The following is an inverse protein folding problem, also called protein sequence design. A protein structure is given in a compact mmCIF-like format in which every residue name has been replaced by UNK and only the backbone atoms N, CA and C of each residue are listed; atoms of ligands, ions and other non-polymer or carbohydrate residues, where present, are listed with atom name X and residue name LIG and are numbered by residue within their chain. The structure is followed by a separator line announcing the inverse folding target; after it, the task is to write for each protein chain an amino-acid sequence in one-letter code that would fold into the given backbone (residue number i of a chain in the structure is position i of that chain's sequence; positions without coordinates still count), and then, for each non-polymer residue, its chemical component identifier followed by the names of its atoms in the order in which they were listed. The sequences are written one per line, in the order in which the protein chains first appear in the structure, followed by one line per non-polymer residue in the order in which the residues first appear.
data_IF_063778633962
#
_entry.id   IF_063778633962
#
_cell.length_a   1.000
_cell.length_b   1.000
_cell.length_c   1.000
_cell.angle_alpha   90.00
_cell.angle_beta   90.00
_cell.angle_gamma   90.00
#
_symmetry.space_group_name_H-M   'P 1'
#
loop_
_entity.id
_entity.type
_entity.pdbx_description
1 polymer ?
#
# COMPACT_ATOMS: atom_id res chain seq x y z
N UNK A 1 6.42 9.72 -26.73
CA UNK A 1 6.50 8.09 -25.95
C UNK A 1 6.69 7.05 -26.30
N UNK A 2 6.51 6.97 -27.92
CA UNK A 2 6.66 6.03 -28.41
C UNK A 2 8.38 5.28 -28.92
N UNK A 3 9.08 6.63 -29.00
CA UNK A 3 10.38 6.50 -29.57
C UNK A 3 11.16 6.15 -27.71
N UNK A 4 10.84 6.28 -27.05
CA UNK A 4 10.91 6.56 -25.29
C UNK A 4 10.85 4.33 -25.07
N UNK A 5 9.50 4.22 -25.28
CA UNK A 5 9.34 2.57 -25.19
C UNK A 5 10.18 2.11 -26.29
N UNK A 6 10.26 2.35 -27.64
CA UNK A 6 10.63 1.60 -28.14
C UNK A 6 12.78 1.20 -27.63
N UNK A 7 12.97 2.47 -27.17
CA UNK A 7 14.18 2.29 -26.90
C UNK A 7 14.69 1.60 -25.46
N UNK A 8 13.73 1.59 -24.52
CA UNK A 8 13.45 0.83 -23.71
C UNK A 8 13.48 -1.06 -23.85
N UNK A 9 12.62 -1.11 -24.92
CA UNK A 9 12.26 -2.46 -25.10
C UNK A 9 13.49 -2.70 -25.81
N UNK A 10 14.37 -2.40 -27.23
CA UNK A 10 15.33 -2.99 -27.37
C UNK A 10 16.52 -2.56 -26.95
N UNK A 11 16.39 -2.23 -25.18
CA UNK A 11 17.39 -2.24 -24.31
C UNK A 11 18.36 -1.31 -24.84
N UNK A 12 18.29 -0.20 -25.57
CA UNK A 12 19.29 0.88 -25.17
C UNK A 12 20.31 1.65 -24.17
N UNK A 13 21.08 2.11 -24.53
CA UNK A 13 22.08 2.68 -23.34
C UNK A 13 21.46 3.37 -22.40
N UNK A 14 22.24 4.04 -21.37
CA UNK A 14 21.74 4.84 -20.58
C UNK A 14 21.98 6.36 -21.33
N UNK A 15 23.07 6.13 -22.04
CA UNK A 15 23.30 7.45 -22.48
C UNK A 15 21.90 7.76 -23.90
N UNK A 16 22.02 6.83 -25.00
CA UNK A 16 21.04 6.83 -25.45
C UNK A 16 19.85 7.39 -24.88
N UNK A 17 19.09 6.55 -24.09
CA UNK A 17 17.90 7.45 -22.85
C UNK A 17 17.68 8.40 -22.60
N UNK A 18 19.36 8.70 -22.35
CA UNK A 18 19.32 10.67 -21.82
C UNK A 18 19.49 11.30 -22.51
N UNK A 19 19.27 10.81 -24.09
CA UNK A 19 19.32 11.83 -25.48
C UNK A 19 18.17 12.13 -25.68
N UNK A 20 17.11 10.76 -25.97
CA UNK A 20 15.40 10.96 -26.32
C UNK A 20 14.72 12.27 -25.64
N UNK A 21 14.08 12.90 -26.72
CA UNK A 21 13.80 14.05 -26.57
C UNK A 21 12.34 13.25 -25.40
N UNK A 22 12.11 14.54 -24.42
CA UNK A 22 10.82 14.68 -23.53
C UNK A 22 9.68 14.81 -24.43
N UNK A 23 8.61 14.56 -24.20
CA UNK A 23 7.29 14.92 -25.00
C UNK A 23 6.74 16.17 -24.25
N UNK A 24 6.52 16.84 -24.52
CA UNK A 24 5.74 18.63 -23.35
C UNK A 24 4.35 17.84 -22.91
N UNK A 25 4.06 16.86 -23.29
CA UNK A 25 2.73 16.27 -22.62
C UNK A 25 3.17 14.94 -22.79
N UNK A 26 1.73 14.31 -21.85
CA UNK A 26 1.66 12.78 -21.66
C UNK A 26 0.75 11.79 -21.20
N UNK A 27 -0.31 10.85 -21.68
CA UNK A 27 -1.05 10.08 -21.04
C UNK A 27 -1.25 10.16 -19.73
N UNK A 28 -2.03 10.52 -18.80
CA UNK A 28 -2.50 10.00 -17.56
C UNK A 28 -3.83 9.71 -17.08
N UNK A 29 -3.98 9.11 -16.13
CA UNK A 29 -5.25 8.78 -15.34
C UNK A 29 -5.28 9.87 -14.17
N UNK A 30 -6.35 11.34 -14.08
CA UNK A 30 -6.28 11.70 -13.08
C UNK A 30 -7.93 11.98 -12.34
N UNK A 31 -7.86 12.49 -11.92
CA UNK A 31 -9.45 13.43 -11.10
C UNK A 31 -9.30 15.06 -11.61
N UNK A 32 -10.28 15.55 -11.80
CA UNK A 32 -10.35 17.48 -11.71
C UNK A 32 -11.33 17.70 -10.27
N UNK A 33 -10.49 18.74 -9.88
CA UNK A 33 -10.61 19.83 -9.01
C UNK A 33 -12.21 20.38 -8.80
N UNK A 34 -12.46 20.76 -10.27
CA UNK A 34 -13.95 20.87 -10.16
C UNK A 34 -15.27 19.84 -10.06
N UNK A 35 -14.89 18.36 -10.23
CA UNK A 35 -15.49 17.73 -10.03
C UNK A 35 -15.91 16.99 -8.43
N UNK A 36 -14.72 17.68 -7.75
CA UNK A 36 -15.00 17.07 -6.55
C UNK A 36 -15.99 17.10 -5.06
N UNK A 37 -17.35 17.74 -5.75
CA UNK A 37 -18.30 17.36 -5.08
C UNK A 37 -19.53 16.62 -5.78
N UNK A 38 -19.22 16.12 -6.68
CA UNK A 38 -20.05 15.08 -8.11
C UNK A 38 -20.83 14.07 -7.19
N UNK A 39 -20.33 13.47 -5.72
CA UNK A 39 -20.88 12.62 -5.38
C UNK A 39 -21.43 13.41 -4.00
N UNK A 40 -21.70 14.12 -3.92
CA UNK A 40 -22.06 14.64 -2.45
C UNK A 40 -23.66 13.83 -2.49
N UNK A 41 -23.97 12.98 -0.93
CA UNK A 41 -25.12 12.58 -0.93
C UNK A 41 -25.10 11.24 -1.17
N UNK A 42 -24.04 10.28 -2.03
CA UNK A 42 -24.00 9.46 -2.82
C UNK A 42 -23.21 8.40 -1.38
N UNK A 43 -23.84 7.31 -1.27
CA UNK A 43 -23.13 6.27 0.03
C UNK A 43 -21.84 5.96 -1.07
N UNK A 44 -20.33 5.83 0.05
CA UNK A 44 -19.19 5.35 -0.57
C UNK A 44 -19.27 4.05 -1.52
N UNK A 45 -20.74 3.29 -0.49
CA UNK A 45 -20.53 1.95 -1.98
C UNK A 45 -21.62 2.00 -3.22
N UNK A 46 -21.75 3.14 -3.51
CA UNK A 46 -22.43 3.77 -4.18
C UNK A 46 -21.48 4.10 -5.54
N UNK A 47 -20.94 4.75 -4.80
CA UNK A 47 -19.72 6.18 -5.71
C UNK A 47 -18.72 5.15 -7.20
N UNK A 48 -19.53 5.72 -8.87
CA UNK A 48 -18.49 4.65 -9.47
C UNK A 48 -17.63 5.41 -9.99
N UNK A 49 -16.16 5.24 -9.27
CA UNK A 49 -14.85 5.59 -9.76
C UNK A 49 -14.65 6.02 -11.76
N UNK A 50 -15.93 5.57 -12.31
CA UNK A 50 -15.35 5.54 -13.61
C UNK A 50 -16.34 6.88 -14.10
N UNK A 51 -16.94 7.59 -13.41
CA UNK A 51 -17.53 8.97 -13.38
C UNK A 51 -16.88 9.82 -12.90
N UNK A 52 -15.70 9.71 -12.54
CA UNK A 52 -14.71 11.06 -11.75
C UNK A 52 -13.70 10.91 -12.42
N UNK A 53 -12.80 9.61 -13.09
CA UNK A 53 -11.75 9.51 -13.74
C UNK A 53 -11.27 9.32 -14.88
N UNK A 54 -10.38 10.39 -15.22
CA UNK A 54 -10.42 10.60 -16.67
C UNK A 54 -9.28 10.50 -17.04
N UNK A 55 -8.60 9.80 -18.49
CA UNK A 55 -7.67 9.73 -19.18
C UNK A 55 -7.11 10.56 -20.68
N UNK A 56 -6.81 11.41 -20.08
CA UNK A 56 -6.31 12.62 -20.98
C UNK A 56 -4.58 12.79 -20.73
N UNK A 57 -4.33 13.46 -22.08
CA UNK A 57 -2.94 14.23 -22.00
C UNK A 57 -2.67 15.17 -21.09
N UNK A 58 -1.59 15.57 -20.17
CA UNK A 58 -1.17 16.26 -18.87
C UNK A 58 0.21 16.43 -19.52
N UNK A 59 0.39 18.05 -19.33
CA UNK A 59 1.38 18.69 -19.34
C UNK A 59 2.79 18.00 -18.10
N UNK A 60 4.10 17.46 -19.36
CA UNK A 60 5.25 17.12 -18.38
C UNK A 60 5.41 18.78 -17.49
N UNK A 61 5.61 17.80 -15.96
CA UNK A 61 6.33 18.78 -14.73
C UNK A 61 7.92 19.16 -15.19
N UNK A 62 7.97 20.62 -14.75
CA UNK A 62 9.20 20.67 -14.42
C UNK A 62 10.48 19.91 -13.30
N UNK A 63 11.14 19.16 -13.66
CA UNK A 63 11.86 18.43 -12.85
C UNK A 63 12.72 18.90 -11.33
N UNK A 64 12.35 19.10 -10.44
CA UNK A 64 13.27 19.12 -9.36
C UNK A 64 14.60 18.79 -9.12
N UNK A 65 15.30 19.25 -8.49
CA UNK A 65 16.70 18.90 -8.27
C UNK A 65 16.87 17.92 -7.75
N UNK A 66 16.38 17.15 -6.53
CA UNK A 66 16.30 15.97 -5.99
C UNK A 66 15.08 14.78 -6.99
N UNK A 67 14.76 15.08 -7.76
CA UNK A 67 13.71 14.12 -8.20
C UNK A 67 14.19 13.39 -9.35
N UNK A 68 13.59 12.72 -10.14
CA UNK A 68 13.22 11.74 -11.25
C UNK A 68 12.44 11.43 -11.59
N UNK A 69 12.38 11.93 -13.44
CA UNK A 69 11.56 11.28 -14.30
C UNK A 69 11.42 10.21 -14.45
N UNK A 70 10.79 9.11 -14.60
CA UNK A 70 10.53 7.87 -15.02
C UNK A 70 9.58 7.64 -16.15
N UNK A 71 10.09 6.61 -17.18
CA UNK A 71 8.91 6.02 -17.90
C UNK A 71 8.10 5.01 -16.61
N UNK A 72 6.72 5.30 -16.86
CA UNK A 72 6.10 4.41 -16.28
C UNK A 72 5.83 2.63 -17.32
N UNK A 73 6.42 1.61 -17.22
CA UNK A 73 6.21 0.22 -17.47
C UNK A 73 5.09 -0.21 -16.98
N UNK A 74 4.52 -0.68 -16.45
CA UNK A 74 3.49 -0.42 -15.71
C UNK A 74 3.18 -0.21 -13.84
N UNK A 75 1.84 0.19 -13.71
CA UNK A 75 1.38 0.17 -12.67
C UNK A 75 0.34 -0.20 -11.97
N UNK A 76 -0.18 -0.14 -10.59
CA UNK A 76 -0.91 -1.03 -10.31
C UNK A 76 -2.38 0.07 -9.41
N UNK A 77 -3.51 -0.76 -8.98
CA UNK A 77 -4.72 0.09 -8.70
C UNK A 77 -4.50 -0.67 -7.45
N UNK A 78 -4.43 0.43 -6.32
CA UNK A 78 -4.60 0.41 -4.42
C UNK A 78 -5.71 0.95 -4.23
N UNK A 79 -6.38 0.99 -3.03
CA UNK A 79 -7.67 1.50 -2.34
C UNK A 79 -7.43 2.85 -2.20
N UNK A 80 -6.21 3.31 -1.86
CA UNK A 80 -6.00 5.27 -2.00
C UNK A 80 -6.43 5.74 -3.47
N UNK A 81 -6.01 4.68 -4.54
CA UNK A 81 -6.14 5.13 -5.99
C UNK A 81 -8.07 5.02 -6.05
N UNK A 82 -8.42 4.21 -5.24
CA UNK A 82 -10.28 4.24 -5.41
C UNK A 82 -10.53 5.24 -4.33
N UNK A 83 -10.09 5.78 -3.19
CA UNK A 83 -10.80 7.08 -2.82
C UNK A 83 -10.66 8.00 -3.28
N UNK A 84 -9.24 8.44 -3.90
CA UNK A 84 -8.97 9.56 -4.61
C UNK A 84 -10.06 9.80 -5.86
N UNK A 85 -10.44 8.76 -6.85
CA UNK A 85 -11.16 8.63 -7.91
C UNK A 85 -12.70 8.73 -7.11
N UNK A 86 -13.20 8.61 -5.88
CA UNK A 86 -14.62 9.11 -5.24
C UNK A 86 -14.36 10.23 -4.50
N UNK A 87 -13.20 10.69 -3.96
CA UNK A 87 -13.41 11.90 -3.64
C UNK A 87 -13.50 11.87 -1.79
N UNK A 88 -12.91 10.68 -1.35
CA UNK A 88 -13.28 9.85 -0.06
C UNK A 88 -11.52 10.05 0.60
N UNK A 89 -11.62 9.84 2.16
CA UNK A 89 -12.35 10.40 3.00
C UNK A 89 -12.83 11.97 2.50
N UNK A 90 -12.01 12.32 2.02
CA UNK A 90 -12.20 13.76 2.03
C UNK A 90 -11.31 14.10 0.21
N UNK A 91 -11.66 14.82 -0.89
CA UNK A 91 -10.93 15.38 -1.76
C UNK A 91 -9.60 15.92 -1.30
N UNK A 92 -8.70 14.81 -2.23
CA UNK A 92 -7.23 14.78 -1.95
C UNK A 92 -6.85 16.43 -2.51
N UNK A 93 -7.25 17.03 -3.39
CA UNK A 93 -6.74 18.76 -3.72
C UNK A 93 -6.60 19.24 -2.50
N UNK A 94 -7.51 19.27 -1.37
CA UNK A 94 -6.62 19.51 0.28
C UNK A 94 -5.28 19.79 0.47
N UNK A 95 -4.99 18.28 0.13
CA UNK A 95 -3.39 17.59 0.45
C UNK A 95 -2.51 18.51 -0.57
N UNK A 96 -2.72 18.60 -1.69
CA UNK A 96 -2.33 19.14 -2.74
C UNK A 96 -1.87 20.69 -2.55
N UNK A 97 -3.19 21.45 -2.11
CA UNK A 97 -2.83 22.88 -1.77
C UNK A 97 -1.93 23.00 -0.26
N UNK A 98 -2.02 22.00 0.55
CA UNK A 98 -1.26 21.88 1.29
C UNK A 98 0.40 21.85 1.61
N UNK A 99 0.55 21.26 0.15
CA UNK A 99 1.73 20.93 -0.36
C UNK A 99 2.57 21.79 -0.83
N UNK A 100 1.80 22.37 -1.60
CA UNK A 100 1.89 23.14 -2.41
C UNK A 100 2.35 24.92 -1.76
N UNK A 101 2.53 25.07 -0.68
CA UNK A 101 2.80 25.95 0.21
C UNK A 101 4.21 25.56 0.94
N UNK A 102 4.88 24.47 0.88
CA UNK A 102 5.83 24.15 1.76
C UNK A 102 6.99 24.61 0.53
N UNK A 103 7.03 24.84 -0.55
CA UNK A 103 8.27 25.14 -1.10
C UNK A 103 8.10 25.77 -2.44
N UNK A 104 9.25 26.43 -3.45
CA UNK A 104 8.66 27.03 -4.84
C UNK A 104 8.38 25.89 -5.59
N UNK A 105 9.13 24.75 -5.89
CA UNK A 105 9.08 23.34 -6.11
C UNK A 105 8.07 22.66 -6.31
N UNK A 106 6.98 22.71 -4.88
CA UNK A 106 5.91 21.81 -4.13
C UNK A 106 4.71 22.85 -5.13
N UNK A 107 5.10 24.01 -5.67
CA UNK A 107 3.66 24.43 -5.79
C UNK A 107 3.16 23.72 -7.23
N UNK A 108 4.00 22.98 -7.87
CA UNK A 108 3.45 22.90 -9.09
C UNK A 108 2.44 21.62 -8.66
N UNK A 109 2.52 20.77 -7.82
CA UNK A 109 1.03 19.88 -7.25
C UNK A 109 -0.30 20.80 -7.27
N UNK A 110 -0.36 21.50 -6.98
CA UNK A 110 -1.70 22.21 -6.81
C UNK A 110 -1.92 22.87 -8.44
N UNK A 111 -2.47 21.99 -9.08
CA UNK A 111 -3.08 21.93 -10.36
C UNK A 111 -4.59 21.86 -10.19
N UNK A 112 -5.57 22.03 -11.25
CA UNK A 112 -6.73 21.78 -11.50
C UNK A 112 -7.13 20.19 -11.70
N UNK A 113 -6.19 19.37 -11.93
CA UNK A 113 -6.68 17.91 -11.81
C UNK A 113 -5.24 17.80 -10.76
N UNK A 114 -5.40 16.01 -10.83
CA UNK A 114 -4.67 14.68 -9.69
C UNK A 114 -4.34 13.79 -10.54
N UNK A 115 -3.41 13.77 -11.01
CA UNK A 115 -2.93 12.20 -11.72
C UNK A 115 -2.51 11.40 -10.43
N UNK A 116 -3.36 10.25 -10.59
CA UNK A 116 -3.47 9.03 -9.60
C UNK A 116 -2.70 8.02 -9.65
N UNK A 117 -2.30 7.27 -8.88
CA UNK A 117 -1.66 6.27 -8.84
C UNK A 117 -0.57 6.12 -7.68
N UNK A 118 -0.54 5.38 -6.93
CA UNK A 118 0.47 5.21 -5.75
C UNK A 118 1.61 3.96 -5.86
N UNK A 119 1.63 2.87 -7.20
CA UNK A 119 2.76 2.14 -7.38
C UNK A 119 2.39 2.36 -8.66
N UNK A 120 4.53 1.75 -9.25
CA UNK A 120 5.03 2.07 -10.43
C UNK A 120 6.57 1.13 -10.51
N UNK A 121 6.58 0.49 -11.52
CA UNK A 121 7.70 -0.03 -12.26
C UNK A 121 8.12 0.63 -13.50
N UNK A 122 9.09 0.96 -13.65
CA UNK A 122 9.79 1.98 -14.88
C UNK A 122 11.19 1.95 -15.07
N UNK A 123 11.70 2.84 -16.13
CA UNK A 123 12.79 2.97 -16.30
C UNK A 123 13.16 4.61 -15.95
N UNK A 124 14.12 5.36 -15.72
CA UNK A 124 14.52 6.24 -15.35
C UNK A 124 15.36 7.65 -16.55
N UNK A 125 14.33 7.85 -17.27
CA UNK A 125 14.51 9.04 -17.98
C UNK A 125 15.58 10.04 -17.77
N UNK A 126 15.87 10.80 -16.89
CA UNK A 126 15.92 11.92 -16.31
C UNK A 126 16.36 12.39 -15.01
N UNK A 127 17.44 12.87 -14.97
CA UNK A 127 17.30 12.96 -13.16
C UNK A 127 17.75 14.50 -12.41
N UNK A 128 17.18 14.97 -11.29
CA UNK A 128 17.79 16.28 -10.75
C UNK A 128 19.06 16.44 -10.33
N UNK A 129 19.44 17.40 -10.61
CA UNK A 129 20.83 18.44 -10.08
C UNK A 129 21.57 17.68 -9.06
N UNK A 130 20.77 17.33 -8.06
CA UNK A 130 21.33 16.63 -7.00
C UNK A 130 20.99 15.13 -6.66
N UNK A 131 20.28 14.64 -7.79
CA UNK A 131 20.48 13.20 -7.61
C UNK A 131 21.78 12.45 -8.21
N UNK A 132 22.31 11.53 -7.03
CA UNK A 132 23.52 10.87 -7.13
C UNK A 132 23.51 9.38 -7.37
N UNK A 133 22.71 8.83 -6.83
CA UNK A 133 22.09 7.30 -7.02
C UNK A 133 21.92 6.86 -7.98
N UNK A 134 21.20 7.51 -9.00
CA UNK A 134 20.29 6.80 -10.07
C UNK A 134 21.12 7.67 -11.42
N UNK A 135 20.73 7.16 -12.41
CA UNK A 135 21.01 7.52 -13.93
C UNK A 135 19.89 7.39 -14.88
N UNK A 136 19.68 8.28 -15.89
CA UNK A 136 19.23 7.42 -17.33
C UNK A 136 19.53 5.66 -17.52
N UNK A 137 18.99 5.03 -17.35
CA UNK A 137 18.27 3.78 -17.97
C UNK A 137 18.04 2.90 -16.62
N UNK A 138 18.26 3.20 -15.77
CA UNK A 138 17.95 2.19 -14.53
C UNK A 138 16.86 1.78 -14.45
N UNK A 139 15.95 0.44 -14.19
CA UNK A 139 15.11 -0.09 -13.96
C UNK A 139 14.66 -0.14 -12.48
N UNK A 140 13.82 0.74 -12.12
CA UNK A 140 13.27 0.73 -10.99
C UNK A 140 11.67 0.25 -10.63
N UNK A 141 11.20 0.07 -8.81
CA UNK A 141 10.01 0.32 -8.57
C UNK A 141 10.01 1.11 -7.85
N UNK A 142 9.23 2.10 -7.65
CA UNK A 142 8.60 3.13 -6.31
C UNK A 142 8.07 2.66 -5.57
N UNK A 143 8.53 3.30 -4.14
CA UNK A 143 8.21 3.05 -2.61
C UNK A 143 7.24 4.45 -2.98
N UNK A 144 5.90 4.52 -2.38
CA UNK A 144 5.32 5.33 -2.31
C UNK A 144 5.36 6.64 -1.27
N UNK A 145 6.82 6.59 -0.35
CA UNK A 145 6.68 7.06 0.90
C UNK A 145 7.68 8.49 0.45
N UNK A 146 6.67 9.83 -0.19
CA UNK A 146 7.21 11.32 -0.15
C UNK A 146 7.72 12.13 1.17
N UNK A 147 8.96 12.24 1.22
CA UNK A 147 9.71 12.53 2.30
C UNK A 147 10.45 13.75 1.73
N UNK A 148 11.03 14.60 2.47
CA UNK A 148 12.14 15.26 2.18
C UNK A 148 13.25 14.61 2.75
N UNK A 149 14.20 14.11 2.33
CA UNK A 149 15.65 13.62 2.53
C UNK A 149 16.68 14.82 3.57
N UNK A 150 16.18 15.54 3.96
CA UNK A 150 16.88 16.60 4.19
C UNK A 150 16.06 17.27 5.37
N UNK A 151 15.04 16.70 5.52
CA UNK A 151 14.02 17.00 6.93
C UNK A 151 14.92 16.06 7.89
N UNK A 152 15.65 16.10 9.05
CA UNK A 152 16.23 15.45 10.07
C UNK A 152 15.17 14.61 10.66
N UNK A 153 13.43 14.92 11.24
CA UNK A 153 12.92 14.38 11.38
C UNK A 153 12.53 12.84 10.75
N UNK A 154 13.06 12.73 9.70
CA UNK A 154 12.89 11.46 8.59
C UNK A 154 14.11 10.39 8.58
N UNK A 155 14.87 11.03 9.50
CA UNK A 155 16.04 9.78 9.29
C UNK A 155 15.63 9.11 9.90
N UNK A 156 15.08 9.03 11.41
CA UNK A 156 15.39 7.46 11.88
C UNK A 156 13.82 6.89 11.61
N UNK A 157 12.45 7.48 11.58
CA UNK A 157 10.93 6.64 11.15
C UNK A 157 10.89 7.92 10.02
N UNK A 158 11.21 7.80 8.25
CA UNK A 158 10.78 8.55 7.32
C UNK A 158 8.84 8.78 7.76
N UNK A 159 8.39 7.50 8.35
CA UNK A 159 6.61 7.82 8.22
C UNK A 159 6.61 8.67 9.59
N UNK A 160 7.58 9.04 10.26
CA UNK A 160 6.94 10.24 11.36
C UNK A 160 7.26 11.66 11.03
N UNK A 161 7.93 12.17 10.09
CA UNK A 161 8.53 12.97 9.22
C UNK A 161 7.26 14.22 9.26
N UNK A 162 7.41 15.09 9.52
CA UNK A 162 5.94 16.43 9.32
C UNK A 162 5.78 16.42 7.97
N UNK A 163 6.46 16.67 6.92
CA UNK A 163 6.54 16.51 5.30
C UNK A 163 6.10 15.21 4.83
N UNK A 164 5.68 14.05 5.60
CA UNK A 164 5.49 12.67 4.91
C UNK A 164 4.12 12.69 3.95
N UNK A 165 4.19 12.47 2.99
CA UNK A 165 3.33 11.73 1.87
C UNK A 165 2.96 10.84 1.45
N UNK A 166 1.94 10.35 0.83
CA UNK A 166 1.67 8.97 0.06
C UNK A 166 1.77 9.78 -1.40
N UNK A 167 2.79 9.88 -2.12
CA UNK A 167 2.70 9.67 -3.56
C UNK A 167 1.95 9.23 -4.43
N UNK A 168 0.94 10.22 -5.51
CA UNK A 168 -0.43 9.72 -5.84
C UNK A 168 -1.92 9.76 -5.50
N UNK A 169 -1.55 10.02 -4.26
CA UNK A 169 -2.52 10.21 -2.59
C UNK A 169 -2.48 11.68 -2.41
N UNK A 170 -1.71 12.06 -1.84
CA UNK A 170 -1.15 12.88 -1.05
C UNK A 170 -0.57 14.26 -2.03
N UNK A 171 0.22 13.56 -3.02
CA UNK A 171 1.29 14.27 -4.04
C UNK A 171 0.70 14.19 -5.49
N UNK A 172 0.71 15.18 -6.49
CA UNK A 172 0.29 15.11 -7.67
C UNK A 172 1.35 14.17 -8.62
N UNK A 173 1.01 14.12 -9.47
CA UNK A 173 1.62 13.19 -10.65
C UNK A 173 2.01 11.80 -10.32
N UNK A 174 0.87 10.97 -9.96
CA UNK A 174 1.24 10.01 -9.90
C UNK A 174 1.45 8.53 -11.01
N UNK A 175 1.37 7.21 -10.27
CA UNK A 175 1.96 6.03 -11.09
C UNK A 175 1.11 5.77 -12.80
N UNK A 176 -0.40 6.05 -12.53
CA UNK A 176 -1.13 5.82 -13.53
C UNK A 176 -1.33 6.93 -14.64
N UNK A 177 -0.20 6.63 -14.96
CA UNK A 177 0.28 7.59 -16.29
C UNK A 177 1.53 7.05 -17.35
N UNK A 178 1.78 7.35 -18.61
CA UNK A 178 2.75 7.51 -18.73
C UNK A 178 4.49 7.29 -18.85
N UNK A 179 4.32 8.92 -17.85
CA UNK A 179 5.61 9.54 -17.18
C UNK A 179 5.28 9.81 -15.93
N UNK A 180 6.05 9.79 -15.06
CA UNK A 180 6.04 10.08 -13.37
C UNK A 180 7.15 11.08 -13.27
N UNK A 181 6.98 11.45 -12.33
CA UNK A 181 8.03 12.29 -10.85
C UNK A 181 7.83 11.79 -9.76
N UNK A 182 9.40 11.49 -9.39
CA UNK A 182 9.37 10.64 -8.33
C UNK A 182 10.66 11.52 -7.29
N UNK A 183 10.85 11.63 -6.48
CA UNK A 183 12.01 12.34 -5.54
C UNK A 183 12.64 10.17 -5.70
N UNK A 184 14.13 11.10 -5.62
CA UNK A 184 15.30 9.63 -5.85
C UNK A 184 15.21 8.93 -4.50
N UNK A 185 15.29 8.98 -3.58
CA UNK A 185 14.81 7.70 -2.43
C UNK A 185 13.68 7.65 -2.34
N UNK A 186 12.52 7.55 -3.09
CA UNK A 186 11.18 6.40 -3.70
C UNK A 186 11.46 5.72 -4.52
N UNK A 187 13.01 5.64 -4.80
CA UNK A 187 12.93 4.94 -6.18
C UNK A 187 13.85 3.25 -5.32
N UNK A 188 13.89 2.47 -5.95
CA UNK A 188 14.35 1.05 -5.67
C UNK A 188 14.52 0.46 -6.95
N UNK A 189 15.86 -0.47 -6.64
CA UNK A 189 16.49 -1.33 -8.23
C UNK A 189 14.80 -2.34 -7.93
N UNK A 190 14.35 -2.25 -9.57
CA UNK A 190 13.49 -3.69 -10.33
C UNK A 190 14.38 -5.03 -9.68
N UNK A 191 13.40 -5.85 -8.99
CA UNK A 191 14.02 -7.72 -9.38
C UNK A 191 13.62 -7.33 -10.99
N UNK A 192 15.12 -8.09 -11.28
CA UNK A 192 15.56 -8.56 -12.83
C UNK A 192 14.44 -9.67 -12.90
N UNK A 193 14.45 -10.56 -12.29
CA UNK A 193 13.50 -12.04 -12.44
C UNK A 193 11.79 -11.21 -12.77
N UNK A 194 11.46 -10.31 -12.18
CA UNK A 194 10.50 -10.10 -12.45
C UNK A 194 9.87 -9.23 -13.31
N UNK A 195 8.56 -9.35 -14.51
CA UNK A 195 7.75 -8.56 -14.93
C UNK A 195 8.00 -7.08 -14.60
N UNK A 196 7.18 -6.20 -15.76
CA UNK A 196 7.32 -5.43 -15.19
C UNK A 196 5.60 -4.68 -14.40
N UNK A 197 5.02 -5.58 -14.34
CA UNK A 197 3.38 -6.01 -13.94
C UNK A 197 3.91 -6.47 -12.65
N UNK A 198 4.42 -7.49 -12.43
CA UNK A 198 4.76 -8.07 -11.14
C UNK A 198 5.64 -6.82 -10.29
N UNK A 199 6.37 -6.28 -10.54
CA UNK A 199 7.45 -5.31 -10.00
C UNK A 199 6.60 -3.84 -9.41
N UNK A 200 5.46 -3.52 -10.60
CA UNK A 200 4.76 -2.57 -10.29
C UNK A 200 3.63 -2.53 -8.18
N UNK A 201 3.47 -4.17 -8.74
CA UNK A 201 2.44 -4.21 -7.40
C UNK A 201 2.98 -4.42 -6.42
N UNK A 202 4.56 -4.30 -5.76
CA UNK A 202 5.42 -4.50 -5.13
C UNK A 202 5.52 -3.32 -4.27
N UNK A 203 5.36 -2.34 -4.51
CA UNK A 203 5.76 -0.60 -3.88
C UNK A 203 5.37 -0.79 -2.70
N UNK A 204 3.89 -0.55 -2.70
CA UNK A 204 2.41 -0.09 -1.80
C UNK A 204 2.66 -1.33 -0.91
N UNK A 205 1.91 -2.50 -1.42
CA UNK A 205 1.48 -4.16 -0.68
C UNK A 205 2.59 -4.71 0.39
N UNK A 206 3.99 -4.74 -0.90
CA UNK A 206 4.82 -5.62 0.23
C UNK A 206 5.20 -4.76 1.14
N UNK A 207 5.56 -3.42 1.33
CA UNK A 207 6.08 -2.40 2.08
C UNK A 207 5.91 -2.37 3.16
N UNK A 208 4.50 -2.12 3.10
CA UNK A 208 3.00 -2.26 3.97
C UNK A 208 3.22 -3.68 5.01
N UNK A 209 2.84 -4.17 4.13
CA UNK A 209 3.03 -5.68 4.91
C UNK A 209 4.46 -6.25 6.04
N UNK A 210 5.25 -5.72 5.10
CA UNK A 210 6.82 -5.31 6.14
C UNK A 210 6.63 -4.75 7.07
N UNK A 211 5.76 -3.97 7.06
CA UNK A 211 6.50 -2.72 8.24
C UNK A 211 5.02 -3.46 9.30
N UNK A 212 3.76 -3.53 8.90
CA UNK A 212 3.08 -4.64 10.08
C UNK A 212 3.46 -5.58 10.53
N UNK A 213 4.08 -6.00 10.03
CA UNK A 213 4.72 -7.79 10.98
C UNK A 213 6.29 -7.63 11.30
N UNK A 214 7.10 -7.26 10.42
CA UNK A 214 8.39 -8.00 10.31
C UNK A 214 9.41 -5.97 11.29
N UNK A 215 8.94 -4.96 11.10
CA UNK A 215 9.37 -4.08 11.26
C UNK A 215 9.54 -4.01 12.92
N UNK A 216 10.47 -3.21 13.22
CA UNK A 216 10.56 -2.94 14.88
C UNK A 216 9.31 -1.77 15.28
N UNK A 217 8.86 -1.01 14.23
CA UNK A 217 7.87 -0.14 13.98
C UNK A 217 6.31 -1.02 14.10
N UNK A 218 6.62 -2.14 13.68
CA UNK A 218 5.48 -3.42 13.72
C UNK A 218 5.00 -3.79 14.97
N UNK A 219 4.12 -5.26 14.30
CA UNK A 219 4.25 -6.31 15.53
C UNK A 219 5.33 -7.43 15.85
N UNK A 220 6.78 -6.71 15.03
CA UNK A 220 8.06 -7.62 15.36
C UNK A 220 7.06 -9.34 15.55
N UNK A 221 7.04 -9.74 14.82
CA UNK A 221 7.16 -11.34 14.62
C UNK A 221 7.98 -11.88 14.75
N UNK A 222 8.42 -12.96 15.42
CA UNK A 222 9.41 -13.74 15.36
C UNK A 222 8.87 -14.87 15.28
N UNK A 223 10.08 -15.73 14.60
CA UNK A 223 9.81 -17.60 14.36
C UNK A 223 8.81 -18.43 15.95
N UNK A 224 8.00 -19.09 15.29
CA UNK A 224 7.09 -19.61 16.07
C UNK A 224 5.82 -18.69 16.10
N UNK A 225 5.61 -17.27 15.91
CA UNK A 225 4.79 -16.92 16.06
C UNK A 225 3.14 -17.21 15.38
N UNK A 226 2.14 -17.60 15.74
CA UNK A 226 1.00 -17.44 14.68
C UNK A 226 0.24 -15.82 14.77
N UNK A 227 0.15 -16.05 13.30
CA UNK A 227 -0.41 -14.79 12.64
C UNK A 227 -1.71 -14.62 11.74
N UNK A 228 -2.72 -14.58 12.67
CA UNK A 228 -4.52 -14.27 12.12
C UNK A 228 -4.58 -13.49 10.71
N UNK A 229 -4.47 -13.41 9.66
CA UNK A 229 -4.61 -12.52 8.50
C UNK A 229 -6.14 -11.82 8.13
N UNK A 230 -6.50 -11.29 8.12
CA UNK A 230 -7.94 -10.87 7.19
C UNK A 230 -7.53 -10.37 6.12
N UNK A 231 -8.34 -11.09 4.97
CA UNK A 231 -8.47 -11.05 3.54
C UNK A 231 -6.89 -11.67 3.22
N UNK A 232 -6.36 -12.13 3.32
CA UNK A 232 -5.23 -13.48 3.48
C UNK A 232 -4.87 -13.00 2.08
N UNK A 233 -5.30 -13.06 0.38
CA UNK A 233 -5.32 -14.02 -0.47
C UNK A 233 -5.55 -12.38 -1.06
N UNK A 234 -5.95 -11.08 -0.77
CA UNK A 234 -5.81 -9.74 -0.92
C UNK A 234 -3.76 -9.09 -0.84
N UNK A 235 -4.23 -7.41 -1.74
CA UNK A 235 -2.71 -7.01 -2.06
C UNK A 235 -1.64 -7.62 -0.90
N UNK A 236 -2.23 -6.77 0.26
CA UNK A 236 -1.24 -6.65 1.72
C UNK A 236 -0.99 -8.16 2.46
N UNK A 237 -2.47 -8.74 2.32
CA UNK A 237 -2.70 -9.69 2.61
C UNK A 237 -1.27 -11.37 2.20
N UNK A 238 -1.46 -11.34 0.92
CA UNK A 238 -1.03 -12.29 0.09
C UNK A 238 0.47 -11.92 0.46
N UNK A 239 0.99 -10.84 0.64
CA UNK A 239 2.49 -10.56 0.75
C UNK A 239 2.21 -11.13 2.60
N UNK A 240 1.71 -10.72 3.64
CA UNK A 240 1.73 -11.15 4.99
C UNK A 240 1.50 -12.62 5.29
N UNK A 241 0.81 -13.00 4.13
CA UNK A 241 0.95 -14.77 4.43
C UNK A 241 2.45 -15.27 4.03
N UNK A 242 3.31 -14.78 3.24
CA UNK A 242 4.50 -15.04 2.76
C UNK A 242 5.48 -14.82 3.94
N UNK A 243 5.35 -13.27 4.15
CA UNK A 243 6.27 -12.75 5.27
C UNK A 243 6.16 -13.86 6.70
N UNK A 244 5.29 -14.29 7.15
CA UNK A 244 4.91 -15.23 7.57
C UNK A 244 5.49 -16.26 7.99
N UNK A 245 5.50 -16.78 6.53
CA UNK A 245 5.88 -18.39 6.40
C UNK A 245 7.68 -18.79 5.91
N UNK A 246 7.56 -17.25 5.67
CA UNK A 246 9.65 -17.01 4.99
C UNK A 246 10.27 -16.51 6.33
N UNK A 247 9.32 -16.10 7.58
CA UNK A 247 9.72 -15.78 9.04
C UNK A 247 10.20 -16.67 10.09
N UNK A 248 9.20 -18.03 9.37
CA UNK A 248 9.36 -19.41 10.48
C UNK A 248 7.85 -19.11 11.49
N UNK A 249 7.20 -18.44 10.86
CA UNK A 249 5.85 -18.30 11.39
C UNK A 249 4.59 -19.16 11.21
N UNK A 250 3.41 -18.91 12.12
CA UNK A 250 2.15 -20.03 11.23
C UNK A 250 1.01 -19.12 11.07
N UNK A 251 1.05 -18.70 9.61
CA UNK A 251 -0.39 -18.06 8.98
C UNK A 251 -2.12 -18.78 9.42
N UNK A 252 -2.45 -18.25 9.77
CA UNK A 252 -4.01 -18.32 10.04
C UNK A 252 -4.91 -17.24 8.97
N UNK A 253 -5.26 -17.76 7.31
CA UNK A 253 -6.00 -17.10 6.61
C UNK A 253 -7.23 -17.16 6.39
N UNK A 254 -7.65 -15.81 6.50
CA UNK A 254 -9.19 -15.26 7.15
C UNK A 254 -9.47 -15.03 5.60
N UNK A 255 -10.29 -15.81 4.46
CA UNK A 255 -10.58 -15.81 3.22
C UNK A 255 -12.26 -15.44 2.81
N UNK A 256 -12.84 -15.40 1.44
CA UNK A 256 -14.24 -15.39 1.73
C UNK A 256 -14.71 -16.38 0.43
N UNK A 257 -14.22 -17.37 -0.22
CA UNK A 257 -14.25 -18.39 -0.99
C UNK A 257 -13.67 -19.45 -1.02
N UNK A 258 -13.59 -21.01 -1.39
CA UNK A 258 -13.27 -22.11 -1.22
C UNK A 258 -12.05 -21.96 -2.70
N UNK A 259 -12.15 -20.99 -3.82
CA UNK A 259 -11.05 -20.61 -4.77
C UNK A 259 -10.04 -20.22 -3.99
N UNK A 260 -10.21 -19.13 -3.33
CA UNK A 260 -8.92 -18.04 -2.01
C UNK A 260 -8.64 -18.64 -1.31
N UNK A 261 -9.14 -20.12 -0.71
CA UNK A 261 -8.76 -21.19 0.09
C UNK A 261 -7.56 -21.54 -0.68
N UNK A 262 -7.76 -22.02 -1.65
CA UNK A 262 -6.63 -22.61 -2.48
C UNK A 262 -6.17 -22.01 -2.88
N UNK A 263 -5.90 -20.95 -3.41
CA UNK A 263 -4.98 -19.93 -3.66
C UNK A 263 -3.93 -19.79 -2.00
N UNK A 264 -4.51 -19.79 -1.34
CA UNK A 264 -3.91 -19.87 0.50
C UNK A 264 -2.70 -21.57 0.69
N UNK A 265 -3.98 -22.38 -0.19
CA UNK A 265 -2.99 -24.23 0.16
C UNK A 265 -1.30 -24.30 -0.51
N UNK A 266 -1.98 -23.24 -2.08
CA UNK A 266 -0.50 -23.31 -2.87
C UNK A 266 0.63 -22.54 -2.71
N UNK A 267 -0.18 -21.53 -1.48
CA UNK A 267 1.15 -20.81 -1.13
C UNK A 267 1.77 -21.27 0.33
N UNK A 268 1.04 -22.70 0.57
CA UNK A 268 1.92 -23.14 2.22
C UNK A 268 1.13 -22.96 3.65
N UNK A 269 -0.03 -22.19 3.29
CA UNK A 269 -0.87 -21.42 4.50
C UNK A 269 -1.70 -22.44 4.35
N UNK A 270 -1.55 -24.01 5.34
CA UNK A 270 -2.59 -24.48 5.66
C UNK A 270 -3.82 -24.52 6.55
N UNK A 271 -3.44 -23.58 7.41
CA UNK A 271 -4.46 -23.04 8.29
C UNK A 271 -5.33 -22.25 8.03
N UNK A 272 -6.78 -22.38 7.19
CA UNK A 272 -7.56 -21.20 6.45
C UNK A 272 -8.36 -21.24 7.13
N UNK A 273 -9.52 -20.18 7.05
CA UNK A 273 -10.90 -20.08 7.31
C UNK A 273 -11.47 -19.28 6.68
N UNK A 274 -12.52 -20.15 5.80
CA UNK A 274 -13.70 -19.17 5.31
C UNK A 274 -14.91 -18.44 5.77
N UNK A 275 -14.79 -17.17 6.16
CA UNK A 275 -15.53 -16.33 6.73
C UNK A 275 -17.06 -16.56 5.74
N UNK A 276 -17.44 -17.22 4.61
CA UNK A 276 -18.60 -16.70 4.25
C UNK A 276 -19.27 -18.08 4.22
N UNK A 277 -18.25 -19.04 4.34
CA UNK A 277 -18.69 -20.65 4.70
C UNK A 277 -19.22 -21.06 5.91
N UNK A 278 -18.68 -20.49 7.04
CA UNK A 278 -18.78 -20.39 8.72
C UNK A 278 -19.64 -19.30 8.89
N UNK A 279 -20.12 -18.16 7.43
CA UNK A 279 -21.25 -17.27 7.86
C UNK A 279 -21.10 -17.11 9.36
N UNK A 280 -20.19 -16.12 10.00
CA UNK A 280 -19.74 -15.19 10.62
C UNK A 280 -20.74 -13.61 11.00
N UNK A 281 -21.29 -13.75 11.85
CA UNK A 281 -22.48 -12.41 12.26
C UNK A 281 -21.36 -11.96 13.10
N UNK A 282 -20.26 -10.58 13.23
CA UNK A 282 -20.09 -10.25 14.50
C UNK A 282 -20.95 -9.25 15.02
N UNK A 283 -21.65 -8.86 14.48
CA UNK A 283 -22.81 -7.72 14.46
C UNK A 283 -24.02 -8.16 14.13
N UNK A 284 -24.83 -7.92 15.40
CA UNK A 284 -26.54 -8.52 15.83
C UNK A 284 -27.43 -7.42 14.85
N UNK A 285 -26.85 -5.77 14.77
CA UNK A 285 -27.46 -4.77 14.15
C UNK A 285 -26.05 -3.97 14.00
N UNK A 286 -26.91 -2.75 13.54
CA UNK A 286 -25.84 -1.66 13.11
C UNK A 286 -24.97 -1.11 14.71
N UNK A 287 -25.03 -1.21 15.40
CA UNK A 287 -24.69 -0.72 16.92
C UNK A 287 -24.53 -2.12 17.91
N UNK A 288 -24.73 -2.86 17.97
CA UNK A 288 -24.82 -4.32 18.83
C UNK A 288 -23.57 -4.98 17.84
N UNK A 289 -22.35 -5.45 18.96
CA UNK A 289 -21.59 -6.43 18.75
C UNK A 289 -22.20 -8.01 19.24
N UNK A 290 -21.90 -8.70 18.31
CA UNK A 290 -21.98 -10.62 19.15
C UNK A 290 -21.14 -11.35 19.63
N UNK A 291 -20.63 -11.02 20.49
CA UNK A 291 -19.69 -11.56 21.32
C UNK A 291 -19.75 -13.13 21.33
N UNK A 292 -20.55 -13.56 20.60
CA UNK A 292 -21.25 -15.00 21.16
C UNK A 292 -20.75 -15.43 19.29
N UNK A 293 -20.64 -14.71 18.71
CA UNK A 293 -19.82 -15.12 16.94
C UNK A 293 -18.39 -14.91 17.09
N UNK A 294 -17.81 -13.83 18.21
CA UNK A 294 -16.11 -14.05 18.81
C UNK A 294 -15.91 -14.96 19.19
N UNK A 295 -16.60 -15.69 20.17
CA UNK A 295 -16.58 -17.34 20.98
C UNK A 295 -15.97 -18.23 19.72
N UNK A 296 -17.21 -17.79 18.76
CA UNK A 296 -17.65 -19.34 17.87
C UNK A 296 -16.29 -19.47 17.12
N UNK A 297 -15.61 -17.89 16.26
CA UNK A 297 -14.67 -17.89 15.48
C UNK A 297 -13.38 -17.41 16.02
N UNK A 298 -13.06 -17.38 17.34
CA UNK A 298 -12.21 -17.85 18.01
C UNK A 298 -11.70 -19.38 18.82
N UNK A 299 -13.26 -20.25 18.90
CA UNK A 299 -13.35 -21.94 18.40
C UNK A 299 -12.17 -22.37 17.38
N UNK A 300 -12.68 -21.50 16.10
CA UNK A 300 -12.30 -22.30 15.10
C UNK A 300 -10.80 -22.04 14.86
N UNK A 301 -10.44 -20.86 15.09
CA UNK A 301 -9.18 -20.50 15.14
C UNK A 301 -7.72 -21.42 15.96
N UNK A 302 -8.27 -21.44 17.08
CA UNK A 302 -8.14 -22.56 18.07
C UNK A 302 -7.90 -23.62 17.39
N UNK A 303 -9.23 -24.35 16.98
CA UNK A 303 -9.16 -25.93 15.88
C UNK A 303 -8.06 -26.13 15.00
N UNK A 304 -7.57 -24.82 14.49
CA UNK A 304 -6.45 -24.76 13.06
C UNK A 304 -5.28 -24.40 13.98
N UNK A 305 -4.82 -24.35 15.06
CA UNK A 305 -3.97 -23.26 15.78
C UNK A 305 -3.36 -23.99 17.07
N UNK A 306 -3.47 -25.30 17.08
CA UNK A 306 -2.66 -26.18 17.98
C UNK A 306 -3.47 -25.95 19.62
N UNK A 307 -4.85 -25.57 19.34
CA UNK A 307 -5.57 -25.28 20.71
C UNK A 307 -5.33 -23.63 21.22
N UNK A 308 -4.76 -22.71 20.41
CA UNK A 308 -3.95 -21.50 20.99
C UNK A 308 -4.67 -20.37 20.75
N UNK A 309 -4.87 -19.29 20.98
CA UNK A 309 -5.21 -17.72 20.50
C UNK A 309 -3.92 -17.46 19.70
N UNK A 310 -4.19 -16.03 18.90
CA UNK A 310 -3.06 -16.02 18.23
C UNK A 310 -1.64 -15.19 18.52
N UNK A 311 -0.67 -14.89 18.47
CA UNK A 311 0.38 -13.96 18.70
C UNK A 311 0.23 -12.67 18.07
N UNK A 312 -0.56 -12.61 16.53
CA UNK A 312 -0.74 -11.53 15.90
C UNK A 312 -2.12 -11.58 15.06
N UNK A 313 -2.70 -10.39 15.31
CA UNK A 313 -3.61 -10.25 14.42
C UNK A 313 -3.16 -9.36 13.50
N UNK A 314 -3.27 -9.93 12.14
CA UNK A 314 -2.67 -8.58 10.91
C UNK A 314 -3.83 -8.17 10.18
N UNK A 315 -4.51 -6.77 10.69
CA UNK A 315 -5.98 -6.29 10.37
C UNK A 315 -5.61 -5.17 9.55
N UNK A 316 -7.00 -5.09 8.86
CA UNK A 316 -7.34 -3.97 7.91
C UNK A 316 -8.51 -3.85 7.92
N UNK A 317 -9.68 -4.79 7.72
CA UNK A 317 -11.09 -4.13 7.48
C UNK A 317 -11.56 -3.05 8.20
N UNK A 318 -11.39 -3.21 9.36
CA UNK A 318 -11.88 -1.71 10.99
C UNK A 318 -12.98 -2.38 11.38
N UNK A 319 -13.98 -1.89 11.31
CA UNK A 319 -15.29 -1.82 11.55
C UNK A 319 -16.15 -3.25 11.66
N UNK A 320 -15.99 -3.53 10.60
CA UNK A 320 -16.73 -5.37 10.98
C UNK A 320 -15.64 -6.35 11.51
N UNK A 321 -14.68 -6.12 11.78
CA UNK A 321 -13.91 -7.32 12.41
C UNK A 321 -12.84 -7.00 13.63
N UNK A 322 -12.89 -5.74 13.74
CA UNK A 322 -12.09 -5.47 15.15
C UNK A 322 -12.10 -6.07 16.38
N UNK A 323 -13.57 -6.30 16.78
CA UNK A 323 -13.98 -6.58 18.06
C UNK A 323 -13.86 -8.30 18.04
N UNK A 324 -13.92 -8.89 16.96
CA UNK A 324 -13.58 -10.25 17.01
C UNK A 324 -11.65 -10.77 16.52
N UNK A 325 -11.03 -9.27 16.14
CA UNK A 325 -9.56 -9.58 16.10
C UNK A 325 -9.37 -9.44 17.45
N UNK A 326 -9.51 -8.24 17.94
CA UNK A 326 -9.05 -7.97 19.82
C UNK A 326 -9.40 -9.31 20.50
N UNK A 327 -10.88 -10.12 20.10
CA UNK A 327 -10.98 -11.19 20.98
C UNK A 327 -10.04 -12.30 20.97
N UNK A 328 -9.55 -12.44 19.38
CA UNK A 328 -9.18 -13.57 19.21
C UNK A 328 -7.37 -13.55 19.44
N UNK A 329 -6.90 -12.40 19.74
CA UNK A 329 -6.05 -12.07 19.90
C UNK A 329 -5.14 -12.89 21.38
N UNK A 330 -4.04 -13.52 21.39
CA UNK A 330 -3.54 -14.20 22.87
C UNK A 330 -3.38 -13.07 23.82
N UNK A 331 -3.10 -13.53 25.20
CA UNK A 331 -2.99 -12.53 26.58
C UNK A 331 -1.28 -11.73 25.78
N UNK A 332 -1.33 -10.86 26.23
CA UNK A 332 0.01 -9.99 25.22
C UNK A 332 0.31 -9.72 24.32
N UNK A 333 -0.56 -10.48 22.72
CA UNK A 333 -0.73 -10.26 21.93
C UNK A 333 -0.79 -9.37 21.04
N UNK A 334 -0.48 -9.24 19.33
CA UNK A 334 -0.97 -7.58 19.43
C UNK A 334 -1.76 -7.47 18.10
N UNK A 335 -2.44 -6.74 18.01
CA UNK A 335 -3.27 -6.35 17.05
C UNK A 335 -2.81 -5.06 15.93
N UNK A 336 -2.45 -5.42 14.58
CA UNK A 336 -1.31 -4.16 14.01
C UNK A 336 -2.80 -4.16 12.95
N UNK A 337 -2.87 -2.87 12.56
CA UNK A 337 -4.19 -2.37 11.68
C UNK A 337 -3.78 -1.13 11.06
N UNK A 338 -3.96 -1.21 9.55
CA UNK A 338 -3.50 -0.04 8.57
C UNK A 338 -4.29 0.76 7.66
N UNK A 339 -5.57 0.00 8.20
CA UNK A 339 -6.61 0.49 6.81
C UNK A 339 -7.96 0.32 7.85
N UNK A 340 -9.29 0.56 7.17
CA UNK A 340 -10.40 1.08 7.50
C UNK A 340 -11.79 0.74 6.38
N UNK A 341 -11.27 -0.42 5.69
CA UNK A 341 -11.77 -0.67 4.58
C UNK A 341 -13.62 -0.80 5.09
N UNK A 342 -14.04 -1.12 5.92
CA UNK A 342 -15.21 -1.51 6.42
C UNK A 342 -16.32 -0.56 7.59
N UNK A 343 -15.09 0.47 7.63
CA UNK A 343 -15.55 1.74 8.37
C UNK A 343 -14.85 2.16 9.29
N UNK A 344 -14.94 3.44 9.45
CA UNK A 344 -13.41 4.40 9.66
C UNK A 344 -13.35 4.38 11.55
N UNK A 345 -15.24 4.06 12.07
CA UNK A 345 -14.97 3.93 13.43
C UNK A 345 -15.03 2.71 13.69
N UNK A 346 -14.27 2.10 15.32
CA UNK A 346 -13.52 0.89 15.32
C UNK A 346 -14.22 0.71 17.08
N UNK A 347 -14.87 -0.20 17.22
CA UNK A 347 -15.57 -0.72 18.16
C UNK A 347 -14.95 -2.16 18.92
N UNK A 348 -14.81 -2.13 20.01
CA UNK A 348 -14.27 -2.71 20.87
C UNK A 348 -14.99 -3.02 22.65
N UNK A 349 -14.55 -4.67 22.61
CA UNK A 349 -14.84 -4.95 24.29
C UNK A 349 -13.53 -4.74 25.12
N UNK A 350 -13.23 -3.57 25.71
CA UNK A 350 -11.90 -3.34 26.49
C UNK A 350 -12.02 -4.47 27.09
N UNK A 351 -12.72 -5.01 27.72
CA UNK A 351 -12.15 -6.21 28.79
C UNK A 351 -11.34 -7.14 27.98
N UNK A 352 -12.02 -8.20 26.61
CA UNK A 352 -10.56 -8.51 26.48
C UNK A 352 -9.19 -7.81 26.07
N UNK A 353 -9.61 -6.88 26.56
CA UNK A 353 -7.86 -5.53 25.55
C UNK A 353 -7.30 -5.46 26.64
N UNK A 354 -8.04 -4.53 27.73
CA UNK A 354 -6.86 -4.62 28.71
C UNK A 354 -6.41 -5.53 30.25
N UNK A 355 -7.64 -6.31 30.06
CA UNK A 355 -7.37 -7.45 31.23
C UNK A 355 -6.55 -8.65 30.55
N UNK A 356 -5.97 -8.59 29.32
CA UNK A 356 -4.97 -9.40 28.97
C UNK A 356 -4.18 -8.70 28.29
N UNK A 357 -3.81 -7.32 28.46
CA UNK A 357 -2.60 -6.97 28.32
C UNK A 357 -2.25 -6.89 26.63
N UNK A 358 -2.89 -6.71 25.84
CA UNK A 358 -2.85 -6.90 24.68
C UNK A 358 -2.40 -5.44 23.88
N UNK A 359 -2.00 -5.53 22.93
CA UNK A 359 -1.33 -4.19 21.98
C UNK A 359 -2.39 -3.84 20.49
N UNK A 360 -2.39 -2.82 20.67
CA UNK A 360 -2.95 -1.94 19.40
C UNK A 360 -2.39 -0.92 18.91
N UNK A 361 -1.73 -1.68 17.68
CA UNK A 361 -0.81 -0.69 16.90
C UNK A 361 -1.43 -0.29 15.30
N UNK A 362 -1.06 0.66 15.28
CA UNK A 362 -1.56 1.80 13.98
C UNK A 362 0.02 1.54 12.71
N UNK A 363 -0.19 1.21 11.65
CA UNK A 363 0.82 1.26 10.23
C UNK A 363 0.27 1.98 9.11
N UNK A 364 0.94 3.04 9.13
CA UNK A 364 0.85 3.79 7.66
C UNK A 364 1.84 3.60 7.07
N UNK A 365 1.41 2.59 5.53
CA UNK A 365 2.74 2.70 4.76
C UNK A 365 4.07 1.65 5.22
N UNK A 366 5.29 2.24 4.63
CA UNK A 366 6.60 2.02 5.23
C UNK A 366 7.57 2.86 5.11
N UNK A 367 8.49 3.18 5.80
CA UNK A 367 9.47 3.72 5.51
C UNK A 367 10.97 3.17 4.56
N UNK A 368 11.40 4.10 4.56
CA UNK A 368 12.71 3.94 3.24
C UNK A 368 13.60 2.72 3.88
N UNK A 369 13.78 2.29 4.70
CA UNK A 369 14.79 1.44 5.19
C UNK A 369 14.07 0.16 5.40
N UNK A 370 12.42 0.40 5.36
CA UNK A 370 11.60 -1.12 5.89
C UNK A 370 11.26 -1.83 4.40
N UNK A 371 11.06 -0.69 3.21
CA UNK A 371 10.88 -0.81 1.73
C UNK A 371 12.00 -1.30 1.16
N UNK A 372 12.85 -0.46 1.13
CA UNK A 372 14.12 -1.26 0.72
C UNK A 372 14.41 -2.78 1.27
N UNK A 373 14.09 -2.60 2.77
CA UNK A 373 14.22 -4.40 3.40
C UNK A 373 13.29 -5.18 2.61
N UNK A 374 11.88 -4.88 2.33
CA UNK A 374 10.91 -5.61 1.76
C UNK A 374 11.59 -5.78 0.15
N UNK A 375 12.65 -4.93 -0.31
CA UNK A 375 12.32 -5.18 -1.96
C UNK A 375 13.14 -5.83 -1.78
N UNK A 376 14.39 -6.49 -1.05
CA UNK A 376 15.57 -7.18 -0.87
C UNK A 376 15.08 -8.10 -1.32
N UNK A 377 13.73 -8.68 -0.35
CA UNK A 377 13.43 -9.83 -0.66
C UNK A 377 12.98 -10.27 -1.76
N UNK A 378 12.17 -9.73 -2.30
CA UNK A 378 11.66 -9.99 -3.36
C UNK A 378 13.04 -9.95 -4.60
N UNK A 379 14.04 -8.96 -4.70
CA UNK A 379 15.20 -9.30 -5.61
C UNK A 379 15.76 -10.82 -5.16
N UNK A 380 15.62 -11.10 -4.37
CA UNK A 380 15.89 -12.51 -3.85
C UNK A 380 15.10 -13.68 -4.24
N UNK A 381 13.89 -13.66 -4.72
CA UNK A 381 12.51 -14.33 -4.68
C UNK A 381 12.11 -14.87 -3.66
N UNK A 382 12.72 -14.77 -2.34
CA UNK A 382 12.05 -15.07 -1.09
C UNK A 382 10.30 -14.36 -1.12
N UNK A 383 9.97 -13.54 -1.26
CA UNK A 383 8.82 -12.80 -1.34
C UNK A 383 8.14 -13.27 -3.23
N UNK A 384 7.29 -13.24 -3.39
CA UNK A 384 6.61 -13.32 -4.63
C UNK A 384 5.36 -12.00 -4.79
N UNK A 385 5.49 -11.35 -5.90
CA UNK A 385 4.25 -10.58 -6.42
C UNK A 385 2.82 -11.58 -6.29
#
# INVERSE_FOLDING_TARGET
MEQILEAIQSGASGDDIANLPIPESYRAAFVKRDESNMFEGVDSWDKDPRKSLHVDDVATPELAPDECLIAVMASSINFNTVWTSIFEPLPTFGFLDRLARESEWAKRHSLPYHVVGSDASGVVLRIGSAVRNWKPGDRVTVQCNHVDGQDPTAHNDSMMANNQRIWGFETNFGGLADMSIVRANQLMPKPTHLSWEESAVNGLCSSTSYRMLVSDNGARMKQGDSVLIWGATGGIGGYAVQYVLNGGGRPIGVVSSPERAEILNRMGCEAVIDRKASNYQFWSDEHTQDESEWRRFGKDIRAVNNGEDVDIVFEHPGRSTMGASVFAAKRGGTIVTCAATSGYMVEFDNRHFWMKLKKLLSSHFANYTESWAANKLLCQGKIQP
#
